data_IF_945429118863
#
_entry.id   IF_945429118863
#
_cell.length_a   1.000
_cell.length_b   1.000
_cell.length_c   1.000
_cell.angle_alpha   90.00
_cell.angle_beta   90.00
_cell.angle_gamma   90.00
#
_symmetry.space_group_name_H-M   'P 1'
#
loop_
_entity.id
_entity.type
_entity.pdbx_description
1 polymer ?
#
# COMPACT_ATOMS: atom_id res chain seq x y z
N UNK A 1 -9.49 5.47 -10.72
CA UNK A 1 -9.62 4.85 -9.79
C UNK A 1 -8.56 4.98 -9.43
N UNK A 2 -7.96 4.35 -8.09
CA UNK A 2 -6.41 5.11 -7.25
C UNK A 2 -6.41 3.63 -6.43
N UNK A 3 -4.99 3.50 -5.70
CA UNK A 3 -4.67 2.79 -4.62
C UNK A 3 -5.11 2.07 -3.68
N UNK A 4 -5.16 0.78 -3.88
CA UNK A 4 -6.56 0.87 -1.75
C UNK A 4 -5.23 1.06 -0.95
N UNK A 5 -4.13 1.30 -1.11
CA UNK A 5 -3.44 1.61 -0.04
C UNK A 5 -2.24 2.13 -0.36
N UNK A 6 -1.45 3.35 -0.33
CA UNK A 6 -0.43 4.28 -0.47
C UNK A 6 0.47 4.15 0.66
N UNK A 7 1.59 3.74 1.11
CA UNK A 7 2.22 4.24 2.34
C UNK A 7 3.47 5.15 1.21
N UNK A 8 3.53 6.40 1.57
CA UNK A 8 4.67 7.02 1.32
C UNK A 8 5.89 7.38 1.63
N UNK A 9 5.52 7.16 3.55
CA UNK A 9 6.29 7.28 4.44
C UNK A 9 5.58 6.85 5.26
N UNK A 10 6.79 6.01 6.64
CA UNK A 10 6.00 5.47 8.14
C UNK A 10 6.59 4.49 8.35
N UNK A 11 6.76 3.94 9.56
CA UNK A 11 7.15 3.09 10.41
C UNK A 11 6.59 2.15 10.94
N UNK A 12 6.68 0.68 11.12
CA UNK A 12 5.52 -0.38 11.53
C UNK A 12 4.29 -0.65 11.68
N UNK A 13 4.48 -0.29 10.30
CA UNK A 13 2.32 -0.24 10.08
C UNK A 13 1.82 -1.51 9.30
N UNK A 14 1.08 -2.13 10.13
CA UNK A 14 0.66 -3.38 9.96
C UNK A 14 -0.98 -3.20 8.92
N UNK A 15 -1.10 -3.92 7.75
CA UNK A 15 -2.43 -3.73 6.70
C UNK A 15 -2.63 -5.54 6.61
N UNK A 16 -3.51 -5.57 7.05
CA UNK A 16 -4.15 -7.15 7.45
C UNK A 16 -5.32 -7.73 6.59
N UNK A 17 -6.21 -7.96 6.10
CA UNK A 17 -7.42 -8.71 6.37
C UNK A 17 -8.26 -7.53 5.37
N UNK A 18 -7.25 -7.22 4.37
CA UNK A 18 -8.29 -5.98 3.56
C UNK A 18 -8.72 -6.94 2.19
N UNK A 19 -9.63 -6.08 2.14
CA UNK A 19 -10.57 -6.73 0.42
C UNK A 19 -10.20 -5.13 -0.51
N UNK A 20 -9.67 -5.45 -1.26
CA UNK A 20 -9.82 -4.44 -2.64
C UNK A 20 -10.01 -4.53 -3.52
N UNK A 21 -10.72 -3.79 -4.09
CA UNK A 21 -11.43 -4.09 -5.59
C UNK A 21 -11.59 -2.45 -6.72
N UNK A 22 -11.14 -2.49 -7.44
CA UNK A 22 -11.32 -1.71 -8.86
C UNK A 22 -10.37 -0.69 -8.57
N UNK A 23 -9.27 -0.84 -7.86
CA UNK A 23 -8.42 0.11 -7.56
C UNK A 23 -6.58 -0.17 -8.30
N UNK A 24 -5.69 0.41 -7.95
CA UNK A 24 -4.34 0.29 -8.46
C UNK A 24 -3.81 -0.66 -7.73
N UNK A 25 -3.85 -1.06 -6.28
CA UNK A 25 -3.70 -2.32 -5.25
C UNK A 25 -3.15 -2.02 -3.78
N UNK A 26 -2.19 -2.63 -3.58
CA UNK A 26 -1.79 -2.07 -2.48
C UNK A 26 -0.06 -1.76 -2.73
N UNK A 27 0.47 -0.24 -2.55
CA UNK A 27 1.28 0.21 -2.97
C UNK A 27 2.07 0.88 -1.63
N UNK A 28 3.39 0.52 -1.71
CA UNK A 28 4.64 1.19 -0.97
C UNK A 28 5.16 2.73 -1.73
N UNK A 29 4.69 3.71 -1.74
CA UNK A 29 4.89 4.83 -2.15
C UNK A 29 4.05 5.76 -2.96
N UNK A 30 4.44 6.62 -3.94
CA UNK A 30 5.51 6.70 -4.31
C UNK A 30 6.15 7.50 -2.91
N UNK A 31 7.79 6.70 -2.83
CA UNK A 31 8.82 7.23 -2.02
C UNK A 31 9.97 7.76 -2.63
N UNK A 32 10.15 9.18 -2.03
CA UNK A 32 11.02 10.38 -2.48
C UNK A 32 10.72 11.31 -2.84
N UNK A 33 11.07 12.71 -2.31
CA UNK A 33 10.85 14.12 -2.78
C UNK A 33 10.20 14.61 -2.20
N UNK A 34 9.88 13.67 -0.72
CA UNK A 34 8.60 14.25 0.20
C UNK A 34 9.76 15.09 1.28
N UNK A 35 9.12 15.50 2.32
CA UNK A 35 10.24 16.00 3.61
C UNK A 35 10.48 14.78 4.57
N UNK A 36 10.05 13.40 4.47
CA UNK A 36 9.81 12.18 4.36
C UNK A 36 9.53 10.87 3.85
N UNK A 37 10.87 10.38 3.79
CA UNK A 37 10.63 9.72 2.40
C UNK A 37 10.89 7.69 2.71
N UNK A 38 10.86 7.57 4.48
CA UNK A 38 11.36 6.62 5.17
C UNK A 38 10.14 5.50 5.13
N UNK A 39 10.22 4.51 4.76
CA UNK A 39 9.15 3.35 5.03
C UNK A 39 10.01 2.28 5.44
N UNK A 40 9.55 1.63 6.38
CA UNK A 40 10.28 0.64 7.52
C UNK A 40 9.26 -0.18 8.36
N UNK A 41 9.63 -1.51 8.42
CA UNK A 41 8.93 -2.47 9.03
C UNK A 41 7.64 -2.48 8.82
N UNK A 42 7.34 -2.42 7.26
CA UNK A 42 5.11 -2.59 6.65
C UNK A 42 5.40 -3.69 6.74
N UNK A 43 3.86 -4.38 7.31
CA UNK A 43 3.82 -5.81 6.96
C UNK A 43 2.07 -5.56 6.26
N UNK A 44 2.04 -6.34 5.49
CA UNK A 44 0.89 -6.61 4.17
C UNK A 44 0.42 -7.87 4.37
N UNK A 45 -0.30 -8.44 4.96
CA UNK A 45 -0.60 -9.97 4.88
C UNK A 45 -2.46 -10.02 5.23
N UNK A 46 -2.87 -10.99 4.78
CA UNK A 46 -4.06 -11.91 5.00
C UNK A 46 -5.28 -11.12 4.06
N UNK A 47 -4.68 -10.11 2.86
CA UNK A 47 -5.45 -9.33 2.12
C UNK A 47 -5.92 -10.18 0.47
N UNK A 48 -7.05 -9.68 -0.01
CA UNK A 48 -7.91 -10.11 -1.64
C UNK A 48 -7.58 -8.91 -1.83
N UNK A 49 -7.21 -9.05 -3.31
CA UNK A 49 -7.11 -8.04 -4.43
C UNK A 49 -7.42 -8.29 -5.30
N UNK A 50 -8.84 -7.72 -5.93
CA UNK A 50 -9.39 -8.01 -7.18
C UNK A 50 -9.89 -6.86 -7.99
N UNK A 51 -9.91 -7.62 -9.63
CA UNK A 51 -10.40 -6.81 -9.86
C UNK A 51 -9.64 -4.95 -10.17
N UNK A 52 -7.89 -5.16 -9.82
CA UNK A 52 -7.18 -3.85 -9.96
C UNK A 52 -6.35 -4.05 -10.96
N UNK A 53 -5.72 -2.98 -10.93
CA UNK A 53 -4.86 -2.36 -12.14
C UNK A 53 -3.31 -3.78 -11.57
N UNK A 54 -3.17 -3.55 -10.63
CA UNK A 54 -2.31 -4.08 -9.31
C UNK A 54 -2.55 -4.96 -8.35
N UNK A 55 -1.62 -5.98 -8.01
CA UNK A 55 -2.15 -6.73 -7.01
C UNK A 55 -1.22 -5.97 -5.66
N UNK A 56 0.25 -5.89 -5.74
CA UNK A 56 1.22 -5.20 -5.16
C UNK A 56 2.33 -4.53 -5.95
#
# INVERSE_FOLDING_TARGET
>A
QDDCIAINSGEHITFTNGYCSGGHGLSIGSVGGRSDNTVKSVTISNSKVVDSQNGV
#
